data_IF_636173562568
#
_entry.id   IF_636173562568
#
_cell.length_a   1.000
_cell.length_b   1.000
_cell.length_c   1.000
_cell.angle_alpha   90.00
_cell.angle_beta   90.00
_cell.angle_gamma   90.00
#
_symmetry.space_group_name_H-M   'P 1'
#
loop_
_entity.id
_entity.type
_entity.pdbx_description
1 polymer ?
#
# COMPACT_ATOMS: atom_id res chain seq x y z
N UNK A 1 -11.23 -26.63 22.10
CA UNK A 1 -12.37 -26.08 21.48
C UNK A 1 -11.73 -25.22 20.04
N UNK A 2 -12.22 -25.61 18.85
CA UNK A 2 -11.87 -24.69 18.13
C UNK A 2 -12.76 -23.13 18.03
N UNK A 3 -11.82 -22.50 18.56
CA UNK A 3 -12.33 -21.25 18.76
C UNK A 3 -12.73 -20.16 17.16
N UNK A 4 -13.52 -19.92 16.55
CA UNK A 4 -13.78 -19.64 15.42
C UNK A 4 -12.71 -18.18 15.11
N UNK A 5 -12.53 -18.48 13.87
CA UNK A 5 -11.06 -17.51 13.44
C UNK A 5 -12.41 -16.15 13.68
N UNK A 6 -11.07 -14.48 14.38
CA UNK A 6 -12.20 -13.03 13.63
C UNK A 6 -11.54 -12.96 12.34
N UNK A 7 -12.29 -11.90 11.95
CA UNK A 7 -12.06 -11.06 10.60
C UNK A 7 -10.47 -10.94 10.14
N UNK A 8 -10.08 -10.42 11.28
CA UNK A 8 -8.47 -10.12 10.98
C UNK A 8 -7.33 -11.69 10.95
N UNK A 9 -7.90 -12.83 11.49
CA UNK A 9 -7.40 -14.35 11.50
C UNK A 9 -7.93 -14.72 10.25
N UNK A 10 -9.26 -14.83 9.55
CA UNK A 10 -9.68 -14.56 8.12
C UNK A 10 -8.58 -14.71 6.99
N UNK A 11 -8.81 -13.40 6.98
CA UNK A 11 -8.12 -12.08 5.83
C UNK A 11 -6.17 -12.69 5.90
N UNK A 12 -6.14 -12.67 6.98
CA UNK A 12 -4.91 -13.37 7.21
C UNK A 12 -4.65 -15.13 6.63
N UNK A 13 -5.27 -15.38 7.20
CA UNK A 13 -5.33 -16.82 6.58
C UNK A 13 -5.17 -17.40 5.34
N UNK A 14 -6.37 -15.99 4.40
CA UNK A 14 -6.64 -16.06 3.09
C UNK A 14 -5.16 -15.37 2.40
N UNK A 15 -4.21 -14.84 2.49
CA UNK A 15 -3.25 -14.20 2.14
C UNK A 15 -2.31 -14.71 2.99
N UNK A 16 -1.95 -16.02 3.46
CA UNK A 16 -0.52 -16.17 4.56
C UNK A 16 0.22 -16.94 2.88
N UNK A 17 1.25 -16.48 2.99
CA UNK A 17 2.42 -17.04 1.96
C UNK A 17 3.50 -18.23 2.75
N UNK A 18 3.18 -17.46 4.06
CA UNK A 18 4.37 -17.89 4.62
C UNK A 18 4.34 -17.81 6.18
N UNK A 19 4.87 -18.97 7.16
CA UNK A 19 4.93 -18.31 8.13
C UNK A 19 3.57 -19.43 9.13
N UNK A 20 3.43 -18.52 10.77
CA UNK A 20 2.63 -19.66 11.08
C UNK A 20 1.43 -18.57 11.85
N UNK A 21 0.15 -18.66 12.05
CA UNK A 21 -0.54 -17.65 13.06
C UNK A 21 -0.18 -17.92 14.01
N UNK A 22 0.69 -17.50 14.90
CA UNK A 22 1.01 -17.45 15.72
C UNK A 22 1.59 -16.28 16.49
N UNK A 23 0.84 -15.79 17.25
CA UNK A 23 1.31 -14.18 17.25
C UNK A 23 2.72 -14.43 18.52
N UNK A 24 3.21 -13.00 17.49
CA UNK A 24 4.89 -12.84 17.43
C UNK A 24 5.78 -13.37 16.26
N UNK A 25 5.19 -14.73 15.54
CA UNK A 25 6.04 -15.35 15.16
C UNK A 25 6.21 -14.27 13.31
N UNK A 26 7.18 -14.50 13.36
CA UNK A 26 6.83 -13.98 11.38
C UNK A 26 6.45 -14.45 10.58
N UNK A 27 5.32 -13.86 9.77
CA UNK A 27 4.57 -14.05 8.43
C UNK A 27 4.77 -13.30 7.43
N UNK A 28 5.01 -14.33 6.27
CA UNK A 28 4.80 -13.65 4.93
C UNK A 28 3.26 -13.36 4.32
N UNK A 29 3.10 -12.02 3.69
CA UNK A 29 1.19 -11.80 3.58
C UNK A 29 1.50 -11.64 1.85
N UNK A 30 0.58 -12.49 0.87
CA UNK A 30 0.57 -11.66 -0.18
C UNK A 30 -0.52 -9.79 0.06
N UNK A 31 -0.06 -9.41 -0.78
CA UNK A 31 -0.88 -7.93 -1.07
C UNK A 31 -1.29 -7.49 -1.77
N UNK A 32 -2.59 -7.33 -1.96
CA UNK A 32 -3.63 -7.16 -2.99
C UNK A 32 -3.68 -5.75 -4.03
N UNK A 33 -3.61 -4.95 -2.60
CA UNK A 33 -3.46 -3.32 -2.80
C UNK A 33 -2.43 -2.54 -2.72
N UNK A 34 -2.13 -1.49 -2.94
CA UNK A 34 -0.92 -0.29 -2.43
C UNK A 34 -0.75 1.02 -2.60
N UNK A 35 -1.02 1.81 -1.80
CA UNK A 35 -1.29 3.46 -1.30
C UNK A 35 0.23 3.70 -1.26
N UNK A 36 0.76 4.75 -1.79
CA UNK A 36 1.16 5.95 -2.04
C UNK A 36 0.69 7.32 -2.36
N UNK A 37 1.70 8.05 -1.48
CA UNK A 37 1.40 9.68 -1.18
C UNK A 37 2.96 10.27 -1.79
N UNK A 38 2.48 12.04 -2.56
CA UNK A 38 3.79 12.97 -2.60
C UNK A 38 4.97 12.70 -1.94
N UNK A 39 4.59 13.09 -1.01
CA UNK A 39 5.94 12.94 0.21
C UNK A 39 6.88 11.74 -0.10
N UNK A 40 6.00 10.56 0.28
CA UNK A 40 7.17 8.93 0.05
C UNK A 40 7.00 8.48 -1.05
N UNK A 41 6.10 8.57 -2.47
CA UNK A 41 6.12 7.78 -3.44
C UNK A 41 7.05 8.13 -4.21
N UNK A 42 7.66 9.27 -3.88
CA UNK A 42 9.47 9.62 -5.11
C UNK A 42 10.33 8.37 -4.65
N UNK A 43 10.52 7.96 -3.13
CA UNK A 43 10.99 6.88 -3.28
C UNK A 43 11.15 5.44 -3.43
N UNK A 44 9.52 5.24 -3.32
CA UNK A 44 8.91 3.86 -4.04
C UNK A 44 9.26 3.87 -5.34
N UNK A 45 8.90 4.89 -6.29
CA UNK A 45 8.99 5.10 -7.70
C UNK A 45 10.50 4.82 -7.65
N UNK A 46 11.82 5.65 -7.35
CA UNK A 46 13.28 5.48 -7.97
C UNK A 46 13.59 3.76 -7.22
N UNK A 47 12.69 2.82 -5.92
CA UNK A 47 13.10 1.95 -5.70
C UNK A 47 12.65 0.54 -6.65
N UNK A 48 11.65 0.76 -7.18
CA UNK A 48 11.12 0.03 -8.39
C UNK A 48 11.73 0.70 -9.52
N UNK A 49 12.12 1.70 -9.64
CA UNK A 49 12.91 1.52 -10.83
C UNK A 49 14.50 1.00 -10.85
N UNK A 50 15.19 0.99 -9.44
CA UNK A 50 16.19 -0.07 -8.83
C UNK A 50 16.35 -1.44 -9.02
N UNK A 51 15.00 -1.56 -8.98
CA UNK A 51 14.56 -3.45 -9.32
C UNK A 51 14.34 -3.90 -9.93
N UNK A 52 14.52 -2.72 -11.53
CA UNK A 52 14.42 -3.04 -12.77
C UNK A 52 12.58 -3.56 -13.46
N UNK A 53 11.78 -3.10 -12.10
CA UNK A 53 10.46 -3.74 -12.33
C UNK A 53 9.64 -2.67 -13.27
N UNK A 54 8.87 -3.73 -14.47
CA UNK A 54 8.35 -3.42 -15.69
C UNK A 54 7.06 -2.47 -15.51
N UNK A 55 6.03 -3.66 -14.82
CA UNK A 55 5.21 -3.07 -14.20
C UNK A 55 4.58 -3.78 -12.61
N UNK A 56 3.72 -3.24 -12.38
CA UNK A 56 2.89 -3.46 -11.23
C UNK A 56 2.73 -5.27 -11.23
N UNK A 57 3.04 -5.99 -10.03
CA UNK A 57 2.63 -7.08 -9.82
C UNK A 57 0.91 -7.10 -8.65
N UNK A 58 1.09 -6.17 -8.27
CA UNK A 58 -0.53 -5.99 -7.30
C UNK A 58 -1.82 -6.16 -8.19
N UNK A 59 -2.65 -5.92 -7.78
CA UNK A 59 -4.00 -6.25 -8.17
C UNK A 59 -4.13 -4.61 -8.38
N UNK A 60 -4.26 -4.06 -7.62
CA UNK A 60 -4.17 -2.58 -7.88
C UNK A 60 -3.18 -1.90 -6.84
N UNK A 61 -2.37 -0.46 -7.51
CA UNK A 61 -1.28 0.15 -6.69
C UNK A 61 -1.90 2.02 -7.09
N UNK A 62 -1.98 2.68 -6.41
CA UNK A 62 -2.31 4.24 -6.11
C UNK A 62 -1.64 4.73 -5.76
N UNK A 63 -1.06 6.00 -6.26
CA UNK A 63 -0.44 7.05 -6.26
C UNK A 63 -1.30 8.24 -6.00
N UNK A 64 -1.08 8.96 -5.02
CA UNK A 64 -1.97 10.32 -4.56
C UNK A 64 -0.78 11.47 -4.96
N UNK A 65 -1.13 12.33 -5.04
CA UNK A 65 -0.53 13.66 -4.95
C UNK A 65 -1.71 14.59 -3.60
N UNK A 66 -1.48 14.56 -2.69
CA UNK A 66 -1.99 15.11 -1.59
C UNK A 66 -1.75 16.10 -0.11
N UNK A 67 -0.72 15.45 -0.15
CA UNK A 67 0.36 16.61 0.82
C UNK A 67 1.23 17.91 0.33
N UNK A 68 1.21 17.88 -1.08
CA UNK A 68 2.39 19.16 -1.29
C UNK A 68 2.04 19.45 -1.98
N UNK A 69 0.72 20.33 -1.90
CA UNK A 69 -0.11 20.74 -3.36
C UNK A 69 -0.28 22.23 -3.21
N UNK A 70 0.92 22.96 -2.48
CA UNK A 70 1.62 24.32 -2.45
C UNK A 70 2.64 24.17 -2.67
N UNK A 71 2.76 24.52 -4.41
CA UNK A 71 3.99 24.97 -4.97
C UNK A 71 4.81 26.12 -4.50
N UNK A 72 5.64 26.01 -3.45
CA UNK A 72 6.22 27.19 -2.96
C UNK A 72 7.96 27.85 -3.62
N UNK A 73 8.19 26.70 -4.45
CA UNK A 73 9.52 26.17 -5.42
C UNK A 73 9.00 25.22 -6.29
N UNK A 74 9.90 24.90 -6.97
CA UNK A 74 9.99 23.93 -8.05
C UNK A 74 9.89 22.63 -7.73
N UNK A 75 9.97 22.01 -6.37
CA UNK A 75 10.52 20.56 -5.99
C UNK A 75 9.25 19.90 -6.35
N UNK A 76 8.41 20.43 -5.98
CA UNK A 76 6.91 19.93 -5.52
C UNK A 76 6.42 20.20 -7.05
N UNK A 77 6.54 20.76 -8.12
CA UNK A 77 5.80 20.34 -9.31
C UNK A 77 6.53 19.19 -10.21
N UNK A 78 8.33 19.19 -10.06
CA UNK A 78 9.23 18.48 -10.39
C UNK A 78 8.57 17.36 -10.08
N UNK A 79 8.49 16.34 -8.47
CA UNK A 79 7.99 15.31 -8.33
C UNK A 79 6.44 15.20 -8.56
N UNK A 80 5.59 15.99 -9.20
CA UNK A 80 4.56 15.28 -9.43
C UNK A 80 5.07 15.03 -10.85
N UNK A 81 5.58 15.52 -11.56
CA UNK A 81 5.82 15.79 -12.64
C UNK A 81 6.58 13.52 -13.27
N UNK A 82 7.52 13.66 -12.48
CA UNK A 82 8.24 12.47 -11.71
C UNK A 82 7.21 11.37 -11.76
N UNK A 83 6.26 11.26 -10.61
CA UNK A 83 5.45 10.69 -10.02
C UNK A 83 4.45 9.86 -11.10
N UNK A 84 4.25 11.19 -11.72
CA UNK A 84 3.07 11.06 -13.11
C UNK A 84 3.53 10.00 -14.20
N UNK A 85 4.72 10.11 -14.18
CA UNK A 85 5.52 9.56 -15.24
C UNK A 85 5.96 8.09 -15.18
N UNK A 86 6.24 8.29 -13.66
CA UNK A 86 6.72 6.96 -12.98
C UNK A 86 5.24 5.82 -12.98
N UNK A 87 4.15 6.49 -12.61
CA UNK A 87 2.95 5.78 -12.90
C UNK A 87 2.61 5.01 -13.92
N UNK A 88 3.00 6.14 -15.15
CA UNK A 88 2.45 5.55 -16.70
C UNK A 88 3.53 4.33 -16.99
N UNK A 89 5.07 4.97 -16.19
CA UNK A 89 6.14 3.74 -16.89
C UNK A 89 5.37 2.38 -16.08
N UNK A 90 5.50 1.94 -14.72
CA UNK A 90 5.00 1.12 -13.79
C UNK A 90 3.12 0.29 -13.97
N UNK A 91 2.37 0.90 -14.62
CA UNK A 91 1.43 0.88 -14.79
C UNK A 91 0.23 1.02 -13.49
N UNK A 92 0.71 1.91 -12.65
CA UNK A 92 0.23 2.73 -11.12
C UNK A 92 -0.94 3.85 -11.59
N UNK A 93 -1.46 3.49 -11.27
CA UNK A 93 -2.53 4.84 -10.90
C UNK A 93 -2.65 6.19 -10.45
N UNK A 94 -2.52 6.98 -11.35
CA UNK A 94 -1.93 8.48 -10.65
C UNK A 94 -3.35 9.67 -10.13
N UNK A 95 -3.92 9.56 -8.83
CA UNK A 95 -4.71 10.40 -8.45
C UNK A 95 -3.86 12.26 -8.48
N UNK A 96 -4.51 12.52 -9.27
CA UNK A 96 -3.85 14.28 -9.27
C UNK A 96 -4.03 15.11 -8.24
N UNK A 97 -3.21 16.20 -8.08
CA UNK A 97 -3.36 16.83 -7.06
C UNK A 97 -5.47 17.71 -7.15
N UNK A 98 -5.65 17.54 -6.04
CA UNK A 98 -7.02 18.43 -5.72
C UNK A 98 -8.09 16.82 -5.73
N UNK A 99 -7.72 15.60 -6.39
CA UNK A 99 -8.80 14.66 -6.06
C UNK A 99 -9.57 14.52 -4.36
N UNK A 100 -8.32 14.70 -3.78
CA UNK A 100 -8.77 14.45 -1.98
C UNK A 100 -7.31 14.05 -1.17
N UNK A 101 -7.97 13.84 0.06
CA UNK A 101 -6.74 12.83 0.40
C UNK A 101 -6.67 11.43 0.14
N UNK A 102 -5.90 10.79 0.27
CA UNK A 102 -5.71 9.59 -0.33
C UNK A 102 -6.31 8.37 0.46
N UNK A 103 -6.42 8.59 1.65
CA UNK A 103 -7.19 7.27 2.39
C UNK A 103 -8.88 7.69 2.39
N UNK A 104 -9.41 8.41 2.09
CA UNK A 104 -10.62 8.83 1.77
C UNK A 104 -11.14 8.46 0.35
N UNK A 105 -10.29 9.03 -0.43
CA UNK A 105 -10.69 8.69 -1.57
C UNK A 105 -10.35 7.34 -1.94
N UNK A 106 -9.09 6.50 -1.48
CA UNK A 106 -9.24 5.12 -2.02
C UNK A 106 -10.20 4.29 -1.33
N UNK A 107 -10.77 4.65 -0.18
CA UNK A 107 -12.17 4.02 0.35
C UNK A 107 -13.56 4.36 -0.49
N UNK A 108 -13.33 5.45 -0.84
CA UNK A 108 -14.53 5.52 -1.51
C UNK A 108 -14.79 4.65 -3.02
N UNK A 109 -13.32 4.27 -3.69
CA UNK A 109 -12.76 4.11 -5.48
C UNK A 109 -12.73 3.00 -5.55
N UNK A 110 -12.16 2.40 -4.46
CA UNK A 110 -10.48 1.54 -4.59
C UNK A 110 -10.79 0.25 -3.61
N UNK A 111 -11.56 0.52 -2.66
CA UNK A 111 -11.25 -0.13 -1.11
C UNK A 111 -12.16 -1.43 -1.41
N UNK A 112 -12.14 -2.51 -0.84
CA UNK A 112 -12.57 -4.04 -1.32
C UNK A 112 -12.65 -5.06 -0.49
N UNK A 113 -13.78 -4.95 0.79
CA UNK A 113 -13.67 -5.98 1.52
C UNK A 113 -13.48 -7.19 1.67
N UNK A 114 -12.48 -7.93 2.92
CA UNK A 114 -11.60 -8.97 2.98
C UNK A 114 -10.45 -8.34 1.81
N UNK A 115 -9.79 -7.99 1.53
CA UNK A 115 -8.23 -7.80 0.65
C UNK A 115 -7.09 -6.85 1.76
N UNK A 116 -5.99 -7.17 1.50
CA UNK A 116 -4.89 -6.50 1.80
C UNK A 116 -4.52 -4.81 1.35
N UNK A 117 -4.15 -4.46 2.16
CA UNK A 117 -3.70 -3.45 1.49
C UNK A 117 -2.38 -2.53 2.62
N UNK A 118 -1.19 -2.21 1.47
CA UNK A 118 -0.47 -1.80 2.11
C UNK A 118 -0.04 -0.32 1.69
N UNK A 119 0.81 0.97 2.49
CA UNK A 119 0.71 2.01 2.12
C UNK A 119 2.19 2.77 2.60
N UNK A 120 3.00 3.62 2.23
CA UNK A 120 3.57 4.02 2.53
C UNK A 120 2.91 5.81 3.73
N UNK A 121 2.15 5.06 3.94
CA UNK A 121 1.76 6.11 5.37
C UNK A 121 0.80 5.31 6.48
N UNK A 122 0.89 6.19 7.49
CA UNK A 122 0.59 5.59 9.03
C UNK A 122 -1.07 5.47 8.98
N UNK A 123 -1.45 6.58 8.37
CA UNK A 123 -3.14 6.52 8.42
C UNK A 123 -4.01 5.68 7.61
N UNK A 124 -2.90 4.68 6.93
CA UNK A 124 -3.46 3.43 5.50
C UNK A 124 -4.00 2.36 6.66
N UNK A 125 -4.04 1.98 8.04
CA UNK A 125 -5.14 1.14 8.25
C UNK A 125 -6.82 2.17 8.78
N UNK A 126 -7.11 3.04 8.12
CA UNK A 126 -8.22 3.97 7.88
C UNK A 126 -9.22 2.78 6.91
N UNK A 127 -8.87 2.23 6.01
CA UNK A 127 -9.00 1.69 5.16
C UNK A 127 -9.79 0.18 5.92
N UNK A 128 -9.76 -0.12 7.44
CA UNK A 128 -9.71 -0.98 8.03
C UNK A 128 -11.71 -1.14 8.35
N UNK A 129 -12.07 0.44 7.88
CA UNK A 129 -13.26 0.34 8.08
C UNK A 129 -14.05 -0.10 7.14
N UNK A 130 -13.64 -0.40 5.98
CA UNK A 130 -14.02 -1.18 5.38
C UNK A 130 -14.00 -3.00 5.02
N UNK A 131 -13.53 -3.44 6.13
CA UNK A 131 -13.15 -4.92 6.78
C UNK A 131 -12.15 -5.29 5.84
N UNK A 132 -10.73 -4.60 5.70
CA UNK A 132 -9.81 -5.03 5.05
C UNK A 132 -8.78 -4.89 6.12
N UNK A 133 -7.81 -5.89 5.66
CA UNK A 133 -6.41 -5.83 6.51
C UNK A 133 -5.14 -4.62 6.43
N UNK A 134 -5.65 -3.88 6.60
CA UNK A 134 -4.96 -2.53 5.86
C UNK A 134 -3.64 -1.98 6.78
N UNK A 135 -2.64 -1.30 6.41
CA UNK A 135 -1.44 -1.63 7.10
C UNK A 135 -0.28 -0.59 6.93
N UNK A 136 0.49 0.41 7.72
CA UNK A 136 1.17 1.08 7.06
C UNK A 136 2.55 0.49 7.12
N UNK A 137 3.64 0.67 6.15
CA UNK A 137 4.84 0.43 5.49
C UNK A 137 5.73 1.78 5.20
N UNK A 138 7.12 0.91 5.61
CA UNK A 138 7.95 1.97 5.25
C UNK A 138 7.72 2.03 3.27
N UNK A 139 8.86 3.13 2.56
CA UNK A 139 8.37 2.95 1.58
C UNK A 139 9.08 1.55 0.70
N UNK A 140 10.06 1.18 0.96
CA UNK A 140 11.07 -0.43 0.40
C UNK A 140 10.19 -1.53 0.57
N UNK A 141 9.25 -1.39 1.47
CA UNK A 141 8.26 -2.48 1.55
C UNK A 141 6.76 -2.58 1.06
N UNK A 142 6.83 -1.07 0.70
CA UNK A 142 5.53 -0.84 -0.25
C UNK A 142 6.22 -0.85 -1.79
N UNK A 143 7.46 -0.86 -2.20
CA UNK A 143 7.63 -1.19 -3.30
C UNK A 143 7.77 -2.61 -3.71
N UNK A 144 8.34 -3.71 -2.31
CA UNK A 144 8.21 -4.71 -2.79
C UNK A 144 7.35 -5.27 -2.88
N UNK A 145 6.00 -4.99 -2.16
CA UNK A 145 4.99 -5.18 -2.24
C UNK A 145 4.49 -5.07 -3.83
N UNK A 146 4.46 -4.21 -4.35
CA UNK A 146 4.32 -3.21 -5.72
C UNK A 146 5.01 -4.50 -6.54
N UNK A 147 6.55 -4.95 -6.70
CA UNK A 147 6.91 -6.07 -6.86
C UNK A 147 6.26 -7.30 -7.14
N UNK A 148 5.69 -7.23 -6.03
CA UNK A 148 4.96 -9.05 -6.09
C UNK A 148 5.56 -9.87 -4.88
N UNK A 149 6.63 -8.97 -4.38
CA UNK A 149 6.90 -9.60 -3.43
C UNK A 149 6.13 -9.60 -1.96
N UNK A 150 6.57 -10.70 -1.35
CA UNK A 150 5.38 -10.88 0.02
C UNK A 150 5.81 -9.46 1.21
N UNK A 151 4.36 -9.19 1.72
CA UNK A 151 5.11 -8.57 3.24
C UNK A 151 5.44 -9.10 4.55
N UNK A 152 6.55 -8.97 5.24
CA UNK A 152 7.02 -9.72 6.34
C UNK A 152 6.62 -9.10 7.17
N UNK A 153 5.98 -9.58 8.47
CA UNK A 153 5.52 -8.87 9.41
C UNK A 153 5.48 -10.16 10.98
N UNK A 154 5.50 -9.53 11.76
CA UNK A 154 5.19 -10.46 13.10
C UNK A 154 3.64 -10.32 13.30
N UNK A 155 3.31 -11.74 13.08
CA UNK A 155 1.74 -12.01 13.40
C UNK A 155 1.14 -11.42 14.44
N UNK A 156 0.05 -10.22 14.24
CA UNK A 156 -0.59 -9.58 15.11
C UNK A 156 -1.24 -10.12 16.41
N UNK A 157 -1.48 -10.26 17.86
CA UNK A 157 -2.21 -10.04 18.67
C UNK A 157 -3.45 -9.56 18.41
N UNK A 158 -4.58 -9.65 17.95
CA UNK A 158 -5.88 -9.25 17.85
C UNK A 158 -6.98 -9.02 19.46
N UNK A 159 -6.79 -7.66 19.64
CA UNK A 159 -7.53 -7.02 21.16
C UNK A 159 -9.01 -7.07 20.86
#
# INVERSE_FOLDING_TARGET
MNAGLNITHKIIKQHLISGKMEPGSEIGLKIDQTLTQDATGTLVMLELEAMGLKQKQTELSVQYVDHNLLQTDFKNADDHVFLKSACQKFGIVYSRPGNGVSHPVHQERFGIPGKTLVGSDSHTPAAGALGMLAMGAGGLDVAFAIAGEPLFLKMPRVL
#
